data_IF_708115641055
#
_entry.id   IF_708115641055
#
_cell.length_a   1.000
_cell.length_b   1.000
_cell.length_c   1.000
_cell.angle_alpha   90.00
_cell.angle_beta   90.00
_cell.angle_gamma   90.00
#
_symmetry.space_group_name_H-M   'P 1'
#
loop_
_entity.id
_entity.type
_entity.pdbx_description
1 polymer ?
#
# COMPACT_ATOMS: atom_id res chain seq x y z
N UNK A 1 9.04 -17.38 11.95
CA UNK A 1 10.12 -17.96 10.68
C UNK A 1 9.97 -19.57 10.17
N UNK A 2 10.54 -19.56 9.22
CA UNK A 2 10.31 -21.43 8.27
C UNK A 2 11.70 -21.08 7.32
N UNK A 3 11.61 -22.06 6.65
CA UNK A 3 12.53 -22.10 5.40
C UNK A 3 11.88 -21.79 4.44
N UNK A 4 12.74 -20.62 3.30
CA UNK A 4 12.29 -20.71 1.68
C UNK A 4 13.57 -21.04 0.60
N UNK A 5 12.98 -21.69 -0.48
CA UNK A 5 13.86 -21.73 -0.90
C UNK A 5 13.25 -21.65 -3.03
N UNK A 6 14.53 -21.49 -3.57
CA UNK A 6 14.00 -21.09 -4.81
C UNK A 6 13.20 -22.30 -5.58
N UNK A 7 12.27 -22.00 -6.00
CA UNK A 7 11.39 -22.96 -7.33
C UNK A 7 10.15 -23.29 -6.03
N UNK A 8 10.02 -23.17 -4.63
CA UNK A 8 9.06 -23.21 -4.27
C UNK A 8 7.63 -22.29 -4.38
N UNK A 9 6.59 -22.62 -4.77
CA UNK A 9 5.22 -22.07 -5.11
C UNK A 9 5.29 -21.09 -4.19
N UNK A 10 4.36 -20.07 -5.10
CA UNK A 10 3.36 -19.38 -3.74
C UNK A 10 1.99 -19.36 -4.01
N UNK A 11 1.60 -19.73 -3.19
CA UNK A 11 -0.02 -20.13 -2.80
C UNK A 11 -0.72 -18.97 -2.08
N UNK A 12 -1.06 -17.93 -2.36
CA UNK A 12 -2.33 -16.54 -1.68
C UNK A 12 -3.30 -17.83 -0.98
N UNK A 13 -2.88 -17.33 0.57
CA UNK A 13 -3.36 -17.65 1.66
C UNK A 13 -5.15 -16.29 1.76
N UNK A 14 -4.69 -15.11 1.78
CA UNK A 14 -5.25 -14.27 2.11
C UNK A 14 -5.68 -13.11 0.97
N UNK A 15 -6.40 -12.14 1.10
CA UNK A 15 -6.58 -11.08 0.53
C UNK A 15 -7.49 -9.92 1.10
N UNK A 16 -7.07 -9.13 2.25
CA UNK A 16 -7.55 -8.49 3.40
C UNK A 16 -8.60 -7.27 2.57
N UNK A 17 -7.40 -6.83 1.73
CA UNK A 17 -7.30 -5.51 1.03
C UNK A 17 -7.73 -5.45 -0.59
N UNK A 18 -8.71 -6.45 -0.98
CA UNK A 18 -8.44 -6.82 -2.31
C UNK A 18 -9.04 -5.67 -3.58
N UNK A 19 -9.47 -4.63 -3.11
CA UNK A 19 -9.71 -3.08 -3.49
C UNK A 19 -8.24 -2.44 -3.77
N UNK A 20 -6.83 -3.30 -2.59
CA UNK A 20 -5.98 -2.39 -2.82
C UNK A 20 -4.58 -3.26 -3.90
N UNK A 21 -4.69 -3.10 -4.83
CA UNK A 21 -4.27 -3.59 -6.05
C UNK A 21 -2.53 -3.08 -5.70
N UNK A 22 -1.27 -3.33 -6.31
CA UNK A 22 -0.13 -2.34 -5.88
C UNK A 22 -0.30 -1.21 -7.29
N UNK A 23 -0.50 -1.80 -7.95
CA UNK A 23 -0.86 -0.67 -9.01
C UNK A 23 -1.80 0.38 -8.49
N UNK A 24 -2.75 0.24 -7.81
CA UNK A 24 -3.73 1.52 -7.45
C UNK A 24 -2.88 2.16 -6.37
N UNK A 25 -2.28 1.45 -5.32
CA UNK A 25 -1.49 2.13 -4.06
C UNK A 25 -0.06 2.73 -4.78
N UNK A 26 0.48 2.24 -6.10
CA UNK A 26 1.22 2.68 -6.45
C UNK A 26 0.81 4.23 -7.00
N UNK A 27 -0.27 4.36 -7.88
CA UNK A 27 -1.09 5.59 -8.85
C UNK A 27 -1.14 6.30 -7.41
N UNK A 28 -1.78 5.97 -6.34
CA UNK A 28 -1.54 6.94 -5.16
C UNK A 28 -0.50 7.51 -4.54
N UNK A 29 0.53 7.18 -4.49
CA UNK A 29 1.56 7.16 -3.58
C UNK A 29 2.88 8.31 -4.89
N UNK A 30 2.11 7.80 -6.21
CA UNK A 30 3.31 8.36 -7.40
C UNK A 30 2.54 9.15 -8.31
N UNK A 31 1.30 9.13 -8.41
CA UNK A 31 0.58 9.46 -9.33
C UNK A 31 0.38 11.23 -9.13
N UNK A 32 0.24 12.39 -10.46
CA UNK A 32 0.04 13.19 -10.60
C UNK A 32 -1.37 14.16 -10.56
N UNK A 33 -1.85 14.43 -9.17
CA UNK A 33 -3.28 14.68 -8.58
C UNK A 33 -3.65 13.77 -7.63
N UNK A 34 -3.19 14.36 -6.36
CA UNK A 34 -3.45 14.11 -5.25
C UNK A 34 -4.61 14.15 -5.07
N UNK A 35 -5.46 13.23 -5.04
CA UNK A 35 -6.89 13.28 -4.27
C UNK A 35 -6.76 12.74 -2.64
N UNK A 36 -7.00 13.53 -2.15
CA UNK A 36 -6.68 14.11 -0.65
C UNK A 36 -7.40 12.47 0.00
N UNK A 37 -8.78 12.34 0.05
CA UNK A 37 -9.61 10.96 -0.21
C UNK A 37 -8.64 9.83 -0.03
N UNK A 38 -8.57 9.41 -1.44
CA UNK A 38 -7.13 8.52 -1.73
C UNK A 38 -5.77 7.94 -0.79
N UNK A 39 -4.93 9.50 -0.89
CA UNK A 39 -4.37 9.70 0.58
C UNK A 39 -4.64 8.94 1.59
N UNK A 40 -5.76 9.36 2.37
CA UNK A 40 -6.13 8.82 3.68
C UNK A 40 -6.80 7.56 3.70
N UNK A 41 -7.48 7.28 2.64
CA UNK A 41 -7.47 5.34 2.86
C UNK A 41 -6.36 4.90 2.60
N UNK A 42 -5.82 5.07 1.84
CA UNK A 42 -4.27 4.43 1.59
C UNK A 42 -3.62 4.19 3.01
N UNK A 43 -4.01 5.45 3.12
CA UNK A 43 -2.67 5.65 4.84
C UNK A 43 -3.17 4.70 5.87
N UNK A 44 -4.11 4.42 6.49
CA UNK A 44 -5.04 3.66 7.21
C UNK A 44 -4.97 2.51 6.84
N UNK A 45 -4.62 1.83 5.67
CA UNK A 45 -3.88 0.10 5.47
C UNK A 45 -3.16 0.18 6.86
N UNK A 46 -3.58 -1.18 7.03
CA UNK A 46 -2.92 -1.89 8.41
C UNK A 46 -1.02 -2.31 8.16
N UNK A 47 -1.40 -2.74 7.06
CA UNK A 47 -0.33 -3.80 6.64
C UNK A 47 0.57 -2.98 5.97
N UNK A 48 0.47 -1.66 5.68
CA UNK A 48 1.14 -0.91 4.86
C UNK A 48 2.70 -0.03 5.50
N UNK A 49 3.92 -0.27 4.98
CA UNK A 49 4.75 -0.28 5.10
C UNK A 49 5.06 1.49 5.79
N UNK A 50 5.57 1.53 7.09
CA UNK A 50 5.40 2.75 8.19
C UNK A 50 6.23 3.85 7.14
N UNK A 51 7.20 3.59 6.53
CA UNK A 51 7.47 4.70 5.49
C UNK A 51 6.42 5.29 4.56
N UNK A 52 5.59 4.40 4.39
CA UNK A 52 4.67 4.89 3.04
C UNK A 52 3.48 5.50 3.87
N UNK A 53 3.25 5.26 5.06
CA UNK A 53 2.31 6.00 5.89
C UNK A 53 2.53 7.05 6.27
N UNK A 54 4.07 7.50 7.00
CA UNK A 54 4.38 8.82 6.64
C UNK A 54 4.64 9.79 5.58
N UNK A 55 4.87 9.21 4.40
CA UNK A 55 4.44 9.99 3.33
C UNK A 55 3.09 10.24 2.91
N UNK A 56 2.47 9.54 2.83
CA UNK A 56 1.00 9.88 2.85
C UNK A 56 0.69 10.79 3.47
N UNK A 57 0.93 10.77 4.81
CA UNK A 57 0.33 11.85 5.92
C UNK A 57 1.29 13.11 5.48
N UNK A 58 2.24 13.19 5.20
CA UNK A 58 2.92 14.26 4.87
C UNK A 58 2.61 15.09 3.90
N UNK A 59 1.77 14.30 2.69
CA UNK A 59 1.09 14.71 1.39
C UNK A 59 0.00 15.23 1.93
N UNK A 60 -1.36 14.63 2.56
CA UNK A 60 -2.25 15.35 3.16
C UNK A 60 -2.28 16.66 3.94
N UNK A 61 -1.09 16.74 4.71
CA UNK A 61 -0.76 17.89 5.15
C UNK A 61 -0.31 19.40 4.42
N UNK A 62 0.01 19.12 3.57
CA UNK A 62 0.76 19.85 2.38
C UNK A 62 -0.70 20.28 1.39
N UNK A 63 -2.22 19.48 1.75
CA UNK A 63 -2.93 20.42 0.61
C UNK A 63 -3.62 21.09 1.86
#
# INVERSE_FOLDING_TARGET
PGTAAAGLPLTLVERPHPAWTITRANLVMHGRGDNPQLLRELAVVPQLAASWKKSLQQKIESD
#
